data_IF_176540405645
#
_entry.id   IF_176540405645
#
_cell.length_a   1.000
_cell.length_b   1.000
_cell.length_c   1.000
_cell.angle_alpha   90.00
_cell.angle_beta   90.00
_cell.angle_gamma   90.00
#
_symmetry.space_group_name_H-M   'P 1'
#
loop_
_entity.id
_entity.type
_entity.pdbx_description
1 polymer ?
#
# COMPACT_ATOMS: atom_id res chain seq x y z
N UNK A 1 19.42 -7.86 -11.01
CA UNK A 1 19.64 -7.24 -11.08
C UNK A 1 18.98 -5.70 -10.61
N UNK A 2 18.77 -4.89 -9.95
CA UNK A 2 17.79 -3.89 -9.87
C UNK A 2 18.43 -2.73 -10.58
N UNK A 3 17.81 -1.93 -11.62
CA UNK A 3 18.41 -0.32 -12.08
C UNK A 3 17.32 1.15 -11.63
N UNK A 4 18.50 1.70 -11.48
CA UNK A 4 18.16 3.14 -10.85
C UNK A 4 17.82 4.15 -12.42
N UNK A 5 16.70 4.70 -12.38
CA UNK A 5 16.39 5.88 -13.64
C UNK A 5 16.08 6.89 -12.79
N UNK A 6 17.20 7.88 -13.76
CA UNK A 6 17.30 10.19 -13.16
C UNK A 6 16.49 10.11 -13.77
N UNK A 7 16.21 10.05 -14.96
CA UNK A 7 14.93 11.06 -15.59
C UNK A 7 13.37 10.57 -15.64
N UNK A 8 12.36 11.80 -15.05
CA UNK A 8 11.10 11.42 -14.79
C UNK A 8 10.58 11.07 -16.05
N UNK A 9 10.82 11.35 -17.18
CA UNK A 9 10.70 10.80 -18.71
C UNK A 9 10.72 9.97 -19.08
N UNK A 10 11.69 9.70 -18.51
CA UNK A 10 12.13 7.97 -18.76
C UNK A 10 11.09 6.60 -18.07
N UNK A 11 10.90 7.33 -16.95
CA UNK A 11 10.70 6.86 -15.83
C UNK A 11 9.03 6.60 -16.53
N UNK A 12 8.59 7.67 -16.86
CA UNK A 12 6.86 7.63 -17.27
C UNK A 12 7.05 6.65 -18.33
N UNK A 13 8.05 6.61 -19.54
CA UNK A 13 7.73 5.99 -20.50
C UNK A 13 7.60 4.05 -20.33
N UNK A 14 8.61 4.12 -19.12
CA UNK A 14 8.62 2.31 -18.36
C UNK A 14 7.38 2.06 -18.28
N UNK A 15 6.52 3.07 -17.27
CA UNK A 15 5.27 2.85 -16.64
C UNK A 15 4.23 2.21 -18.11
N UNK A 16 4.56 3.07 -18.94
CA UNK A 16 3.58 2.78 -19.85
C UNK A 16 3.52 1.39 -20.99
N UNK A 17 5.12 0.57 -20.53
CA UNK A 17 5.07 -0.68 -21.26
C UNK A 17 4.23 -1.40 -20.93
N UNK A 18 4.16 -2.54 -21.61
CA UNK A 18 3.10 -3.75 -21.80
C UNK A 18 3.92 -4.79 -20.93
N UNK A 19 5.39 -4.66 -20.29
CA UNK A 19 5.73 -5.29 -20.11
C UNK A 19 5.65 -5.15 -17.94
N UNK A 20 5.38 -3.77 -17.85
CA UNK A 20 5.30 -3.13 -16.44
C UNK A 20 3.76 -3.83 -15.76
N UNK A 21 4.32 -4.81 -14.67
CA UNK A 21 3.01 -5.52 -14.14
C UNK A 21 2.86 -5.02 -12.14
N UNK A 22 3.41 -4.17 -12.27
CA UNK A 22 3.50 -3.51 -10.69
C UNK A 22 4.24 -2.57 -10.04
N UNK A 23 3.89 -1.31 -9.52
CA UNK A 23 4.25 0.09 -9.21
C UNK A 23 3.80 0.39 -7.23
N UNK A 24 5.02 0.52 -6.69
CA UNK A 24 4.91 1.17 -5.56
C UNK A 24 5.60 2.49 -5.50
N UNK A 25 4.92 2.86 -4.81
CA UNK A 25 5.80 4.24 -4.14
C UNK A 25 5.88 4.33 -2.23
N UNK A 26 7.38 4.27 -2.70
CA UNK A 26 7.96 4.17 -0.98
C UNK A 26 8.44 5.67 -0.19
N UNK A 27 7.25 5.95 0.90
CA UNK A 27 8.51 7.05 1.23
C UNK A 27 9.52 6.55 2.15
N UNK A 28 10.52 7.55 2.17
CA UNK A 28 11.44 7.02 3.41
C UNK A 28 11.94 8.72 3.31
N UNK A 29 11.57 8.52 4.96
CA UNK A 29 12.04 10.14 5.64
C UNK A 29 11.28 11.37 4.22
N UNK A 30 12.20 12.16 3.71
CA UNK A 30 11.94 12.71 2.77
C UNK A 30 12.19 12.61 1.74
N UNK A 31 12.52 10.96 1.17
CA UNK A 31 12.74 10.89 -0.41
C UNK A 31 11.73 10.04 -0.64
N UNK A 32 10.97 10.05 -1.73
CA UNK A 32 10.20 8.84 -2.30
C UNK A 32 10.75 8.11 -3.76
N UNK A 33 10.61 6.76 -3.08
CA UNK A 33 11.61 5.80 -4.30
C UNK A 33 9.67 5.31 -5.09
N UNK A 34 9.32 5.54 -6.51
CA UNK A 34 8.93 5.19 -7.25
C UNK A 34 9.46 4.02 -7.92
N UNK A 35 8.98 2.88 -7.53
CA UNK A 35 9.24 1.60 -7.82
C UNK A 35 8.24 0.52 -8.80
N UNK A 36 9.17 0.60 -10.13
CA UNK A 36 7.64 0.15 -11.14
C UNK A 36 9.03 -1.27 -11.30
N UNK A 37 7.98 -2.64 -11.19
CA UNK A 37 8.20 -3.70 -11.73
C UNK A 37 8.10 -4.53 -12.84
N UNK A 38 9.34 -4.44 -14.39
CA UNK A 38 8.99 -5.10 -15.27
C UNK A 38 9.47 -6.73 -15.40
N UNK A 39 9.36 -7.23 -16.70
CA UNK A 39 9.53 -8.57 -16.75
C UNK A 39 10.86 -9.13 -16.04
N UNK A 40 12.30 -8.32 -16.54
CA UNK A 40 13.38 -8.62 -16.42
C UNK A 40 14.15 -7.70 -14.85
N UNK A 41 13.74 -6.60 -14.58
CA UNK A 41 14.63 -5.59 -13.89
C UNK A 41 13.34 -4.61 -13.08
N UNK A 42 13.38 -4.34 -11.81
CA UNK A 42 12.66 -3.48 -11.11
C UNK A 42 13.40 -2.51 -11.49
N UNK A 43 13.00 -1.41 -11.75
CA UNK A 43 13.20 0.35 -11.92
C UNK A 43 13.00 1.02 -10.77
N UNK A 44 13.81 2.41 -10.44
CA UNK A 44 13.45 2.82 -9.15
C UNK A 44 13.66 4.22 -9.70
N UNK A 45 12.82 5.38 -9.42
CA UNK A 45 13.26 7.01 -9.36
C UNK A 45 13.17 7.25 -8.12
N UNK A 46 14.26 7.95 -8.12
CA UNK A 46 13.92 8.91 -6.47
C UNK A 46 13.92 9.78 -6.78
N UNK A 47 12.96 10.80 -6.05
CA UNK A 47 12.67 11.80 -5.98
C UNK A 47 12.64 12.42 -5.11
N UNK A 48 12.98 13.96 -4.21
CA UNK A 48 13.45 14.03 -2.57
C UNK A 48 12.46 15.26 -2.81
N UNK A 49 12.24 15.85 -3.55
CA UNK A 49 10.89 17.03 -3.53
C UNK A 49 9.63 16.38 -3.36
N UNK A 50 8.36 16.76 -2.35
CA UNK A 50 7.32 16.58 -1.90
C UNK A 50 6.13 16.57 -2.76
N UNK A 51 6.69 18.09 -3.45
CA UNK A 51 5.23 18.33 -4.24
C UNK A 51 5.37 17.76 -5.96
N UNK A 52 6.61 17.75 -6.02
CA UNK A 52 7.20 17.18 -7.57
C UNK A 52 6.42 15.26 -7.02
N UNK A 53 6.99 14.90 -6.23
CA UNK A 53 6.40 13.28 -6.41
C UNK A 53 5.13 13.13 -6.01
N UNK A 54 4.14 13.96 -5.46
CA UNK A 54 2.50 13.91 -5.07
C UNK A 54 2.11 14.31 -6.84
N UNK A 55 2.40 14.78 -7.39
CA UNK A 55 2.17 15.40 -8.87
C UNK A 55 2.66 13.73 -9.74
N UNK A 56 3.88 13.20 -9.80
CA UNK A 56 4.05 12.43 -10.07
C UNK A 56 3.31 11.17 -9.89
N UNK A 57 2.64 11.15 -9.04
CA UNK A 57 1.99 9.86 -8.54
C UNK A 57 0.63 10.06 -9.17
N UNK A 58 0.17 11.38 -9.12
CA UNK A 58 -1.71 11.13 -9.83
C UNK A 58 -1.18 11.49 -11.46
N UNK A 59 0.49 11.70 -11.95
CA UNK A 59 0.78 11.42 -13.26
C UNK A 59 1.02 9.82 -14.28
N UNK A 60 1.11 9.12 -13.01
CA UNK A 60 1.15 7.19 -13.45
C UNK A 60 -0.16 6.93 -13.53
N UNK A 61 -0.36 5.93 -14.57
CA UNK A 61 -1.84 5.02 -15.20
C UNK A 61 -2.07 4.60 -13.73
N UNK A 62 -3.45 4.45 -14.36
CA UNK A 62 -4.42 4.00 -12.59
C UNK A 62 -4.70 2.50 -13.27
N UNK A 63 -4.22 2.19 -14.39
CA UNK A 63 -4.55 0.84 -14.73
C UNK A 63 -3.63 -0.31 -14.00
N UNK A 64 -3.41 -1.40 -13.08
CA UNK A 64 -3.53 -2.34 -12.60
C UNK A 64 -2.00 -2.10 -11.74
N UNK A 65 -0.70 -1.65 -12.18
CA UNK A 65 0.12 -1.39 -11.93
C UNK A 65 -0.01 -0.74 -10.20
N UNK A 66 -0.80 0.24 -10.17
CA UNK A 66 -0.81 0.80 -8.39
C UNK A 66 -1.92 0.66 -7.67
N UNK A 67 -3.00 -0.57 -8.52
CA UNK A 67 -4.05 -0.57 -7.62
C UNK A 67 -4.24 -2.12 -6.91
N UNK A 68 -2.86 -2.89 -7.23
CA UNK A 68 -2.62 -3.98 -6.64
C UNK A 68 -2.56 -4.07 -4.93
N UNK A 69 -1.26 -3.08 -4.57
CA UNK A 69 -1.00 -2.75 -2.76
C UNK A 69 -2.28 -1.95 -2.35
N UNK A 70 -3.22 -1.22 -3.16
CA UNK A 70 -4.39 -0.35 -2.63
C UNK A 70 -5.16 -1.56 -2.10
N UNK A 71 -5.57 -2.72 -3.08
CA UNK A 71 -6.56 -3.88 -2.99
C UNK A 71 -5.79 -4.78 -1.86
N UNK A 72 -4.55 -5.28 -1.85
CA UNK A 72 -4.01 -6.08 -0.94
C UNK A 72 -4.57 -5.31 0.33
N UNK A 73 -4.21 -3.82 0.98
CA UNK A 73 -4.73 -3.49 1.84
C UNK A 73 -6.01 -3.54 2.59
N UNK A 74 -6.77 -3.25 1.40
CA UNK A 74 -8.67 -3.29 1.64
C UNK A 74 -8.51 -4.94 1.68
N UNK A 75 -8.02 -5.87 1.30
CA UNK A 75 -8.45 -7.24 1.37
C UNK A 75 -7.95 -7.21 2.71
N UNK A 76 -7.14 -7.20 3.39
CA UNK A 76 -6.25 -7.18 4.70
C UNK A 76 -7.11 -6.90 5.70
N UNK A 77 -7.72 -5.04 5.52
CA UNK A 77 -8.91 -4.56 6.52
C UNK A 77 -10.20 -5.49 6.25
N UNK A 78 -10.53 -5.65 5.34
CA UNK A 78 -12.08 -6.68 5.27
C UNK A 78 -12.03 -7.94 6.01
N UNK A 79 -10.66 -8.43 6.26
CA UNK A 79 -9.99 -9.92 6.88
C UNK A 79 -10.20 -9.61 8.42
N UNK A 80 -9.58 -8.98 8.21
CA UNK A 80 -8.97 -8.07 9.87
C UNK A 80 -10.81 -7.77 10.49
N UNK A 81 -11.69 -6.94 9.96
CA UNK A 81 -13.08 -6.69 10.34
C UNK A 81 -14.16 -7.69 10.35
N UNK A 82 -13.78 -9.14 9.87
CA UNK A 82 -14.43 -10.15 9.72
C UNK A 82 -14.15 -10.88 11.20
N UNK A 83 -12.30 -11.29 11.44
CA UNK A 83 -12.17 -11.81 12.63
C UNK A 83 -12.25 -11.10 13.51
N UNK A 84 -12.30 -9.68 13.75
CA UNK A 84 -13.29 -9.01 14.75
C UNK A 84 -14.36 -9.05 15.00
N UNK A 85 -15.46 -9.26 13.99
CA UNK A 85 -16.42 -9.67 14.49
C UNK A 85 -17.19 -10.96 14.95
N UNK A 86 -16.41 -11.64 15.36
CA UNK A 86 -16.46 -13.29 15.23
C UNK A 86 -15.80 -13.40 16.93
N UNK A 87 -15.63 -12.47 17.83
CA UNK A 87 -14.48 -12.53 19.05
C UNK A 87 -15.83 -12.49 20.19
N UNK A 88 -15.39 -12.49 20.97
CA UNK A 88 -16.53 -13.14 22.01
C UNK A 88 -16.11 -12.05 23.26
N UNK A 89 -16.67 -10.92 23.47
CA UNK A 89 -16.78 -10.42 24.34
C UNK A 89 -15.88 -10.37 25.77
N UNK A 90 -15.67 -11.25 26.27
CA UNK A 90 -15.00 -12.11 27.29
C UNK A 90 -14.02 -12.73 27.56
N UNK A 91 -13.51 -12.67 26.01
CA UNK A 91 -11.59 -12.87 25.92
C UNK A 91 -11.07 -11.91 25.94
N UNK A 92 -10.15 -11.31 27.51
CA UNK A 92 -9.31 -10.88 27.80
C UNK A 92 -8.02 -9.92 26.90
N UNK A 93 -7.62 -11.60 25.93
CA UNK A 93 -6.51 -10.87 25.01
C UNK A 93 -6.54 -11.84 23.45
N UNK A 94 -6.49 -11.14 22.52
CA UNK A 94 -6.42 -11.46 21.26
C UNK A 94 -5.04 -11.60 20.87
N UNK A 95 -4.86 -12.70 20.53
CA UNK A 95 -2.96 -12.86 20.09
C UNK A 95 -3.82 -13.42 18.40
N UNK A 96 -3.73 -12.70 17.66
CA UNK A 96 -3.49 -12.75 16.54
C UNK A 96 -2.16 -13.18 15.39
N UNK A 97 -2.40 -14.20 14.93
CA UNK A 97 -1.27 -14.88 14.33
C UNK A 97 -1.42 -14.48 12.71
N UNK A 98 -0.56 -13.44 12.61
CA UNK A 98 0.04 -13.13 11.12
C UNK A 98 1.52 -13.90 11.00
N UNK A 99 1.40 -14.30 9.69
CA UNK A 99 3.16 -15.03 9.75
C UNK A 99 4.32 -14.39 9.46
N UNK A 100 4.25 -12.75 10.05
CA UNK A 100 5.35 -12.12 10.29
C UNK A 100 5.28 -10.88 11.33
N UNK A 101 4.60 -11.55 12.41
CA UNK A 101 4.69 -11.35 13.67
C UNK A 101 3.25 -11.20 14.52
N UNK A 102 3.26 -11.59 15.87
CA UNK A 102 2.34 -11.74 16.39
C UNK A 102 2.11 -10.25 17.32
N UNK A 103 1.10 -9.38 17.16
CA UNK A 103 0.62 -8.42 17.64
C UNK A 103 -0.55 -8.62 18.31
N UNK A 104 -0.32 -8.52 19.93
CA UNK A 104 -1.38 -8.44 20.62
C UNK A 104 -2.30 -7.32 20.94
N UNK A 105 -3.42 -7.59 21.01
CA UNK A 105 -4.95 -5.95 21.27
C UNK A 105 -5.20 -6.65 22.35
N UNK A 106 -5.32 -5.74 22.93
CA UNK A 106 -6.33 -5.70 24.77
C UNK A 106 -7.60 -5.82 23.98
N UNK A 107 -8.35 -6.24 24.35
CA UNK A 107 -9.91 -6.20 24.45
C UNK A 107 -11.36 -4.92 24.53
N UNK A 108 -10.38 -4.49 25.15
CA UNK A 108 -11.34 -3.31 25.60
C UNK A 108 -10.44 -2.02 24.62
N UNK A 109 -9.59 -1.94 23.29
CA UNK A 109 -9.39 -1.27 22.46
C UNK A 109 -10.27 -1.77 20.96
N UNK A 110 -10.50 -2.80 20.87
CA UNK A 110 -11.63 -3.39 19.71
C UNK A 110 -12.18 -3.25 19.35
N UNK A 111 -13.04 -1.83 19.43
CA UNK A 111 -14.27 -1.04 19.16
C UNK A 111 -13.24 0.20 18.74
N UNK A 112 -12.25 0.66 18.51
CA UNK A 112 -11.58 1.80 18.52
C UNK A 112 -10.56 0.94 17.42
N UNK A 113 -9.64 0.13 17.64
CA UNK A 113 -9.49 -0.78 16.49
C UNK A 113 -10.36 -0.95 14.96
N UNK A 114 -11.30 -1.13 15.19
CA UNK A 114 -12.55 -1.56 14.19
C UNK A 114 -12.84 -0.14 13.53
N UNK A 115 -13.23 0.62 14.10
CA UNK A 115 -13.52 2.49 13.92
C UNK A 115 -12.12 2.92 12.92
N UNK A 116 -11.04 2.94 13.24
CA UNK A 116 -9.88 2.79 12.59
C UNK A 116 -9.74 2.06 11.46
N UNK A 117 -9.76 1.10 11.54
CA UNK A 117 -9.68 0.34 10.08
C UNK A 117 -11.07 0.21 9.41
N UNK A 118 -12.09 0.48 9.58
CA UNK A 118 -13.10 1.23 8.98
C UNK A 118 -13.29 2.39 8.57
N UNK A 119 -12.92 3.47 8.40
CA UNK A 119 -12.13 4.47 8.39
C UNK A 119 -10.65 4.81 7.50
N UNK A 120 -10.25 3.98 7.64
CA UNK A 120 -9.54 3.49 6.63
C UNK A 120 -9.50 3.17 5.31
N UNK A 121 -10.03 2.32 5.37
CA UNK A 121 -10.94 1.39 4.73
C UNK A 121 -11.82 2.49 3.74
N UNK A 122 -12.36 3.51 4.14
CA UNK A 122 -13.30 4.41 3.17
C UNK A 122 -12.84 4.93 2.62
N UNK A 123 -11.41 5.47 2.86
CA UNK A 123 -10.31 6.39 2.45
C UNK A 123 -9.69 5.97 1.32
N UNK A 124 -9.37 4.70 1.26
CA UNK A 124 -8.53 3.85 0.50
C UNK A 124 -9.75 3.54 -1.34
N UNK A 125 -11.13 3.02 -0.47
CA UNK A 125 -11.74 3.04 -1.68
C UNK A 125 -12.21 4.51 -2.33
N UNK A 126 -12.35 5.26 -1.78
CA UNK A 126 -12.49 7.13 -1.91
C UNK A 126 -11.08 7.20 -3.14
N UNK A 127 -10.20 6.28 -2.92
CA UNK A 127 -8.78 6.85 -3.54
C UNK A 127 -8.56 5.94 -5.09
N UNK A 128 -9.73 4.78 -4.74
CA UNK A 128 -9.82 4.35 -6.10
C UNK A 128 -10.67 4.06 -7.56
N UNK A 129 -12.26 4.56 -6.44
CA UNK A 129 -12.86 5.76 -7.34
C UNK A 129 -12.56 6.76 -7.98
#
# INVERSE_FOLDING_TARGET
MPKQVLDIKNFLEITRRKDASSARVKKNGEQYKFKVRCSRYLYTLVVNDRQKALKLKQSLPPDDVLEFDMKSQIQESKVLNAELSHLKPTTALYERQVPSSNIFFLAKDNETVKAKSLSFQKELEKQLK
#
